data_IF_004119083727
#
_entry.id   IF_004119083727
#
_cell.length_a   1.000
_cell.length_b   1.000
_cell.length_c   1.000
_cell.angle_alpha   90.00
_cell.angle_beta   90.00
_cell.angle_gamma   90.00
#
_symmetry.space_group_name_H-M   'P 1'
#
loop_
_entity.id
_entity.type
_entity.pdbx_description
1 polymer ?
#
# COMPACT_ATOMS: atom_id res chain seq x y z
N UNK A 1 13.06 12.04 45.35
CA UNK A 1 13.33 10.62 44.64
C UNK A 1 11.88 10.71 43.98
N UNK A 2 11.67 11.13 42.53
CA UNK A 2 10.78 10.66 41.90
C UNK A 2 10.57 9.69 41.10
N UNK A 3 9.14 9.28 41.23
CA UNK A 3 8.63 8.38 40.61
C UNK A 3 8.80 8.51 38.94
N UNK A 4 9.94 7.66 38.16
CA UNK A 4 9.93 7.63 36.56
C UNK A 4 7.77 6.42 36.56
N UNK A 5 7.50 7.24 36.43
CA UNK A 5 6.18 6.60 35.57
C UNK A 5 6.94 5.71 34.28
N UNK A 6 7.13 4.56 34.29
CA UNK A 6 6.78 3.67 33.17
C UNK A 6 5.42 4.05 32.55
N UNK A 7 5.91 4.66 31.15
CA UNK A 7 4.91 4.92 30.49
C UNK A 7 4.76 3.04 29.66
N UNK A 8 3.66 2.86 30.00
CA UNK A 8 3.02 1.09 29.48
C UNK A 8 2.63 1.84 28.31
N UNK A 9 3.73 1.51 27.64
CA UNK A 9 3.32 1.50 25.69
C UNK A 9 2.36 0.03 25.83
N UNK A 10 1.16 0.45 25.87
CA UNK A 10 0.61 -0.84 25.73
C UNK A 10 0.89 -1.46 24.67
N UNK A 11 0.95 -2.69 24.22
CA UNK A 11 1.38 -3.47 23.07
C UNK A 11 0.64 -3.06 21.70
N UNK A 12 1.24 -2.93 20.53
CA UNK A 12 0.30 -2.61 19.46
C UNK A 12 -0.65 -3.35 19.37
N UNK A 13 -1.70 -3.29 19.01
CA UNK A 13 -3.13 -4.52 18.53
C UNK A 13 -2.36 -5.18 17.58
N UNK A 14 -2.68 -6.67 18.24
CA UNK A 14 -2.71 -7.68 17.61
C UNK A 14 -3.30 -7.59 16.05
N UNK A 15 -2.37 -7.93 15.15
CA UNK A 15 -2.60 -8.15 13.34
C UNK A 15 -3.53 -9.26 13.26
N UNK A 16 -4.72 -8.40 12.88
CA UNK A 16 -5.80 -9.55 12.08
C UNK A 16 -5.91 -9.64 10.52
N UNK A 17 -5.24 -11.27 10.22
CA UNK A 17 -4.45 -11.97 9.56
C UNK A 17 -5.76 -12.01 8.13
N UNK A 18 -6.80 -11.26 8.56
CA UNK A 18 -8.09 -11.35 7.60
C UNK A 18 -8.35 -10.37 7.02
N UNK A 19 -7.06 -9.07 7.65
CA UNK A 19 -6.64 -7.85 7.09
C UNK A 19 -5.55 -7.64 6.19
N UNK A 20 -6.42 -6.58 4.72
CA UNK A 20 -5.16 -6.74 3.96
C UNK A 20 -5.15 -5.09 3.90
N UNK A 21 -4.31 -4.58 3.71
CA UNK A 21 -4.07 -2.95 3.72
C UNK A 21 -3.50 -3.16 2.21
N UNK A 22 -4.28 -2.27 1.39
CA UNK A 22 -4.09 -2.05 0.15
C UNK A 22 -3.69 -1.11 0.32
N UNK A 23 -1.88 -0.55 -0.50
CA UNK A 23 -1.41 0.83 -0.67
C UNK A 23 -1.21 1.25 -2.36
N UNK A 24 -1.90 2.40 -2.98
CA UNK A 24 -1.27 2.20 -4.25
C UNK A 24 -1.76 3.99 -4.60
N UNK A 25 -1.14 4.90 -5.62
CA UNK A 25 -1.95 5.84 -6.05
C UNK A 25 -3.48 5.80 -6.66
N UNK A 26 -4.04 6.52 -6.02
CA UNK A 26 -5.49 6.98 -6.46
C UNK A 26 -5.84 7.22 -7.95
N UNK A 27 -5.50 8.19 -8.94
CA UNK A 27 -5.70 8.44 -9.74
C UNK A 27 -5.83 7.63 -11.03
N UNK A 28 -4.64 6.87 -11.05
CA UNK A 28 -3.72 6.26 -11.78
C UNK A 28 -4.55 4.61 -11.79
N UNK A 29 -4.64 4.20 -10.68
CA UNK A 29 -5.24 3.15 -9.82
C UNK A 29 -6.54 2.65 -9.44
N UNK A 30 -7.36 3.64 -9.58
CA UNK A 30 -8.88 3.13 -9.06
C UNK A 30 -9.57 2.13 -9.20
N UNK A 31 -9.46 1.99 -10.43
CA UNK A 31 -10.59 0.62 -10.96
C UNK A 31 -9.70 -0.72 -10.92
N UNK A 32 -8.02 -0.68 -10.67
CA UNK A 32 -7.26 -1.66 -9.99
C UNK A 32 -7.66 -1.75 -8.71
N UNK A 33 -7.75 -1.15 -7.30
CA UNK A 33 -8.01 -0.48 -6.67
C UNK A 33 -9.71 -1.39 -6.28
N UNK A 34 -10.33 -1.08 -7.02
CA UNK A 34 -12.14 -1.62 -6.64
C UNK A 34 -12.05 -3.19 -7.24
N UNK A 35 -11.24 -3.73 -7.79
CA UNK A 35 -11.14 -5.03 -8.67
C UNK A 35 -10.68 -5.96 -7.51
N UNK A 36 -9.10 -5.34 -6.74
CA UNK A 36 -9.15 -5.99 -5.76
C UNK A 36 -10.00 -6.00 -4.65
N UNK A 37 -10.54 -4.75 -4.19
CA UNK A 37 -11.41 -5.69 -3.08
C UNK A 37 -12.81 -6.14 -3.30
N UNK A 38 -13.60 -6.29 -4.74
CA UNK A 38 -13.88 -7.13 -4.50
C UNK A 38 -13.82 -8.61 -4.73
N UNK A 39 -12.10 -8.93 -5.22
CA UNK A 39 -11.91 -9.93 -5.20
C UNK A 39 -11.23 -10.56 -3.35
N UNK A 40 -11.08 -9.77 -2.73
CA UNK A 40 -10.69 -9.41 -1.40
C UNK A 40 -11.81 -10.15 -0.96
N UNK A 41 -13.17 -9.34 -0.94
CA UNK A 41 -14.51 -9.34 -0.34
C UNK A 41 -15.26 -11.09 -0.71
N UNK A 42 -14.80 -11.61 -1.75
CA UNK A 42 -15.42 -12.72 -2.38
C UNK A 42 -14.84 -13.99 -1.17
N UNK A 43 -13.68 -13.48 -0.77
CA UNK A 43 -12.74 -14.92 0.31
C UNK A 43 -12.58 -14.13 1.58
N UNK A 44 -13.76 -13.48 2.30
CA UNK A 44 -14.06 -13.02 3.22
C UNK A 44 -13.13 -12.47 3.79
N UNK A 45 -11.87 -11.53 3.00
CA UNK A 45 -10.89 -11.08 3.56
C UNK A 45 -11.21 -9.48 3.24
N UNK A 46 -10.82 -8.68 4.62
CA UNK A 46 -11.37 -7.12 4.74
C UNK A 46 -10.17 -6.41 4.02
N UNK A 47 -10.65 -5.46 2.98
CA UNK A 47 -9.90 -4.37 1.93
C UNK A 47 -9.88 -3.58 3.10
N UNK A 48 -8.92 -3.15 3.54
CA UNK A 48 -8.49 -1.20 4.15
C UNK A 48 -7.53 -0.79 3.26
N UNK A 49 -7.70 0.50 2.96
CA UNK A 49 -7.30 1.10 1.90
C UNK A 49 -7.74 2.93 2.12
N UNK A 50 -7.24 3.62 1.22
CA UNK A 50 -7.46 4.84 1.25
C UNK A 50 -9.10 5.32 1.32
N UNK A 51 -9.62 4.39 0.47
CA UNK A 51 -11.69 4.40 0.22
C UNK A 51 -12.17 4.39 1.46
N UNK A 52 -11.92 3.77 2.73
CA UNK A 52 -12.51 3.17 3.56
C UNK A 52 -12.25 5.13 4.86
N UNK A 53 -11.10 5.52 4.02
CA UNK A 53 -10.67 7.24 4.58
C UNK A 53 -11.35 8.34 4.18
N UNK A 54 -11.40 8.47 2.80
CA UNK A 54 -12.02 9.29 1.67
C UNK A 54 -13.73 9.62 2.49
N UNK A 55 -14.31 8.96 3.08
CA UNK A 55 -15.54 9.46 3.75
C UNK A 55 -15.51 10.16 4.82
N UNK A 56 -14.06 10.83 5.40
CA UNK A 56 -14.22 11.85 6.53
C UNK A 56 -13.24 12.72 5.97
N UNK A 57 -13.79 14.34 6.19
CA UNK A 57 -12.77 15.09 5.75
C UNK A 57 -11.51 15.35 6.56
N UNK A 58 -10.27 15.00 6.72
CA UNK A 58 -9.03 15.03 7.77
C UNK A 58 -9.04 14.50 8.06
N UNK A 59 -8.72 13.27 7.60
CA UNK A 59 -8.19 11.84 8.51
C UNK A 59 -6.84 12.61 8.61
N UNK A 60 -6.44 12.15 10.14
CA UNK A 60 -4.61 12.79 9.82
C UNK A 60 -3.88 11.40 9.97
N UNK A 61 -2.74 11.59 8.63
CA UNK A 61 -1.50 10.37 8.25
C UNK A 61 -1.48 9.48 9.50
N UNK A 62 -1.36 9.53 10.58
CA UNK A 62 -1.20 8.90 11.58
C UNK A 62 -2.61 7.61 11.91
N UNK A 63 -3.30 8.22 11.21
CA UNK A 63 -4.44 7.80 11.84
C UNK A 63 -4.18 6.23 10.14
N UNK A 64 -3.70 6.66 8.97
CA UNK A 64 -3.86 5.84 7.78
C UNK A 64 -2.65 4.78 8.65
N UNK A 65 -1.49 5.28 8.92
CA UNK A 65 -0.28 4.19 9.68
C UNK A 65 -1.12 3.53 11.09
N UNK A 66 -1.63 3.82 11.44
CA UNK A 66 -2.37 2.98 12.35
C UNK A 66 -2.89 1.44 11.84
N UNK A 67 -3.88 1.96 10.64
CA UNK A 67 -4.72 0.98 10.33
C UNK A 67 -3.11 -0.18 9.58
N UNK A 68 -2.25 0.16 8.85
CA UNK A 68 -1.16 -0.61 8.41
C UNK A 68 -0.72 -1.71 9.40
N UNK A 69 -0.42 -1.26 10.93
CA UNK A 69 -0.39 -1.63 11.96
C UNK A 69 -1.31 -2.82 12.36
N UNK A 70 -2.61 -2.78 12.17
CA UNK A 70 -3.57 -3.59 12.67
C UNK A 70 -3.54 -5.07 11.13
N UNK A 71 -3.35 -4.05 9.77
CA UNK A 71 -3.47 -5.32 8.95
C UNK A 71 -2.16 -6.51 8.83
N UNK A 72 -3.02 -7.58 8.49
CA UNK A 72 -1.99 -9.21 8.46
C UNK A 72 -1.11 -9.04 7.54
N UNK A 73 -1.58 -8.20 6.27
CA UNK A 73 -0.87 -8.79 4.86
C UNK A 73 -1.16 -7.26 4.21
N UNK A 74 0.50 -6.25 3.73
CA UNK A 74 0.54 -5.09 3.30
C UNK A 74 0.70 -5.52 2.14
N UNK A 75 -0.24 -5.08 0.96
CA UNK A 75 0.01 -4.98 -0.50
C UNK A 75 0.59 -3.76 -1.46
N UNK A 76 1.42 -3.56 -1.51
CA UNK A 76 1.90 -2.21 -2.75
C UNK A 76 1.39 -2.38 -4.50
N UNK A 77 0.94 -1.40 -4.65
CA UNK A 77 0.46 -1.57 -6.20
C UNK A 77 1.03 -0.45 -6.81
N UNK A 78 2.34 -0.65 -7.58
CA UNK A 78 2.53 1.08 -7.91
C UNK A 78 2.82 0.36 -9.43
N UNK A 79 2.02 2.01 -10.16
CA UNK A 79 1.80 2.05 -11.80
C UNK A 79 3.12 2.88 -12.19
N UNK A 80 2.59 3.81 -13.35
CA UNK A 80 3.97 4.48 -13.45
C UNK A 80 3.79 6.12 -13.03
N UNK A 81 3.08 5.91 -11.50
CA UNK A 81 3.08 7.32 -11.17
C UNK A 81 3.42 7.41 -9.65
N UNK A 82 4.44 8.28 -9.27
CA UNK A 82 5.34 8.32 -7.71
C UNK A 82 3.76 8.58 -6.91
N UNK A 83 3.11 9.31 -7.42
CA UNK A 83 2.29 10.19 -6.14
C UNK A 83 2.32 11.58 -5.99
N UNK A 84 1.32 12.14 -4.67
CA UNK A 84 1.52 12.69 -3.86
C UNK A 84 2.60 12.44 -2.84
N UNK A 85 3.32 14.15 -2.47
CA UNK A 85 4.70 13.98 -1.63
C UNK A 85 3.89 14.59 -0.57
N UNK A 86 4.21 13.39 0.60
CA UNK A 86 3.99 14.30 1.73
C UNK A 86 5.29 15.33 2.65
N UNK A 87 5.19 16.66 2.61
CA UNK A 87 5.92 17.32 2.96
C UNK A 87 6.65 17.57 4.26
N UNK A 88 6.28 16.51 5.08
CA UNK A 88 7.14 16.50 6.14
C UNK A 88 8.56 15.14 6.22
N UNK A 89 8.16 14.38 4.83
CA UNK A 89 9.34 13.03 5.07
C UNK A 89 9.65 13.19 3.74
N UNK A 90 9.17 14.07 2.31
CA UNK A 90 9.81 13.96 0.95
C UNK A 90 9.30 12.81 0.36
N UNK A 91 8.57 11.77 0.88
CA UNK A 91 8.09 10.78 0.36
C UNK A 91 6.97 11.07 -0.12
N UNK A 92 6.85 10.00 -1.26
CA UNK A 92 5.34 9.91 -1.88
C UNK A 92 4.24 9.07 -0.65
N UNK A 93 3.00 9.65 -0.95
CA UNK A 93 2.71 8.56 0.51
C UNK A 93 2.02 6.89 0.20
N UNK A 94 2.57 6.89 -0.66
CA UNK A 94 2.68 5.17 -1.04
C UNK A 94 4.04 4.87 -0.56
N UNK A 95 4.68 5.42 -0.65
CA UNK A 95 6.21 4.71 -0.41
C UNK A 95 6.52 5.25 0.86
N UNK A 96 6.10 6.29 2.11
CA UNK A 96 5.57 6.32 2.95
C UNK A 96 4.86 5.01 4.00
N UNK A 97 3.70 5.22 3.69
CA UNK A 97 2.80 3.81 3.99
C UNK A 97 3.70 1.86 3.65
N UNK A 98 4.13 1.90 2.63
CA UNK A 98 5.67 0.77 2.51
C UNK A 98 6.93 1.06 3.34
N UNK A 99 7.19 1.82 3.68
CA UNK A 99 8.10 2.20 4.39
C UNK A 99 8.11 2.08 6.58
N UNK A 100 6.68 2.45 6.41
CA UNK A 100 6.08 1.88 7.93
C UNK A 100 5.59 0.80 8.01
N UNK A 101 4.94 0.39 6.87
CA UNK A 101 4.80 -1.40 7.09
C UNK A 101 5.86 -2.54 7.20
N UNK A 102 7.21 -1.97 6.32
CA UNK A 102 8.12 -2.39 6.91
C UNK A 102 8.85 -2.22 7.94
N UNK A 103 8.62 -1.18 8.68
CA UNK A 103 9.15 -1.01 9.93
C UNK A 103 8.38 -1.80 11.01
N UNK A 104 6.75 -2.20 11.06
CA UNK A 104 6.08 -2.88 11.46
C UNK A 104 6.24 -4.62 11.19
N UNK A 105 7.43 -4.86 10.23
CA UNK A 105 7.25 -6.46 9.82
C UNK A 105 6.58 -6.54 9.44
N UNK A 106 5.51 -6.10 8.57
CA UNK A 106 4.62 -6.56 7.89
C UNK A 106 4.97 -7.47 6.59
N UNK A 107 4.30 -8.37 6.43
CA UNK A 107 4.23 -9.18 5.58
C UNK A 107 4.18 -8.32 3.77
N UNK A 108 5.19 -8.16 3.03
CA UNK A 108 5.03 -7.21 1.88
C UNK A 108 4.41 -8.27 0.89
N UNK A 109 3.55 -7.80 -0.25
CA UNK A 109 3.81 -8.39 -1.54
C UNK A 109 3.16 -7.02 -2.23
N UNK A 110 4.09 -7.19 -3.48
CA UNK A 110 4.30 -5.98 -4.24
C UNK A 110 3.61 -6.37 -6.03
N UNK A 111 3.20 -5.58 -6.17
CA UNK A 111 3.20 -5.84 -7.75
C UNK A 111 2.99 -4.33 -8.68
N UNK A 112 3.77 -4.60 -9.62
CA UNK A 112 3.96 -3.48 -10.66
C UNK A 112 2.97 -3.26 -12.02
N UNK A 113 2.97 -2.09 -12.58
CA UNK A 113 2.16 -2.53 -13.79
C UNK A 113 3.60 -2.94 -14.57
N UNK A 114 3.78 -3.41 -15.57
CA UNK A 114 4.46 -3.76 -16.62
C UNK A 114 4.16 -2.58 -17.65
N UNK A 115 5.49 -2.33 -18.55
CA UNK A 115 5.58 -1.35 -19.64
C UNK A 115 4.42 -1.53 -20.58
N UNK A 116 3.49 -2.53 -20.80
CA UNK A 116 2.32 -2.25 -21.92
C UNK A 116 1.21 -1.63 -21.20
N UNK A 117 1.13 -1.44 -19.71
CA UNK A 117 0.25 -0.50 -19.28
C UNK A 117 0.05 0.69 -19.55
N UNK A 118 -1.07 1.30 -20.26
CA UNK A 118 -1.33 2.75 -20.76
C UNK A 118 -1.33 3.39 -19.95
N UNK A 119 -0.56 4.66 -19.90
CA UNK A 119 -1.10 5.98 -18.69
C UNK A 119 -1.59 6.93 -19.20
N UNK A 120 -2.46 7.92 -18.59
CA UNK A 120 -3.02 8.77 -19.22
C UNK A 120 -1.52 9.99 -19.47
N UNK A 121 -1.55 11.16 -19.91
CA UNK A 121 -0.65 12.27 -19.55
C UNK A 121 -1.05 13.32 -18.03
N UNK A 122 -2.67 12.70 -17.91
CA UNK A 122 -2.86 13.57 -16.33
C UNK A 122 -3.02 12.79 -15.71
N UNK A 123 -2.32 11.99 -15.85
CA UNK A 123 -2.13 10.71 -14.72
C UNK A 123 -0.63 10.71 -14.13
N UNK A 124 0.22 11.53 -14.51
CA UNK A 124 1.77 11.10 -14.59
C UNK A 124 2.06 12.40 -13.82
N UNK A 125 3.02 12.25 -13.19
CA UNK A 125 3.72 13.09 -11.93
C UNK A 125 3.75 14.66 -12.75
N UNK A 126 3.45 15.76 -12.16
CA UNK A 126 3.66 17.22 -12.43
C UNK A 126 4.79 17.31 -12.16
N UNK A 127 5.50 16.47 -10.89
CA UNK A 127 7.12 17.05 -10.57
C UNK A 127 8.28 16.56 -11.54
N UNK A 128 9.01 17.17 -11.84
CA UNK A 128 10.50 16.86 -12.26
C UNK A 128 10.98 15.17 -12.08
N UNK A 129 11.28 15.40 -10.89
CA UNK A 129 11.90 14.28 -10.27
C UNK A 129 10.82 13.16 -9.52
N UNK A 130 9.65 13.25 -9.83
CA UNK A 130 8.41 11.92 -9.73
C UNK A 130 8.95 10.46 -10.31
N UNK A 131 9.54 10.98 -11.54
CA UNK A 131 9.88 9.34 -12.62
C UNK A 131 10.86 8.51 -11.66
N UNK A 132 12.05 9.59 -11.60
CA UNK A 132 13.05 8.92 -11.16
C UNK A 132 12.73 8.43 -9.96
N UNK A 133 12.45 9.30 -8.70
CA UNK A 133 11.99 8.78 -7.62
C UNK A 133 10.89 7.09 -7.59
N UNK A 134 10.22 7.23 -8.39
CA UNK A 134 9.34 6.28 -8.99
C UNK A 134 9.96 5.29 -9.64
N UNK A 135 11.19 5.12 -10.14
CA UNK A 135 12.18 4.06 -10.65
C UNK A 135 12.57 3.75 -9.63
N UNK A 136 13.16 4.30 -8.40
CA UNK A 136 13.85 3.89 -7.43
C UNK A 136 13.35 3.15 -6.23
N UNK A 137 11.78 3.71 -6.20
CA UNK A 137 10.65 2.35 -5.72
C UNK A 137 10.23 1.54 -5.68
N UNK A 138 10.09 1.38 -7.37
CA UNK A 138 10.30 0.13 -8.12
C UNK A 138 11.22 -0.79 -7.90
N UNK A 139 12.52 -0.27 -8.54
CA UNK A 139 13.72 -0.85 -7.95
C UNK A 139 13.58 -2.07 -6.67
N UNK A 140 13.13 -0.86 -5.32
CA UNK A 140 13.24 -1.34 -4.05
C UNK A 140 12.07 -2.68 -4.12
N UNK A 141 11.32 -3.00 -4.13
CA UNK A 141 10.02 -3.24 -4.27
C UNK A 141 10.68 -4.75 -5.45
N UNK A 142 10.70 -4.35 -5.74
CA UNK A 142 11.64 -5.88 -7.12
C UNK A 142 12.81 -6.43 -6.45
N UNK A 143 13.52 -5.86 -5.45
CA UNK A 143 14.88 -6.50 -5.08
C UNK A 143 14.53 -6.88 -3.50
N UNK A 144 13.57 -6.19 -2.82
CA UNK A 144 13.44 -6.74 -1.76
C UNK A 144 12.14 -7.88 -1.72
N UNK A 145 11.21 -7.82 -2.09
CA UNK A 145 9.81 -8.48 -2.24
C UNK A 145 9.50 -9.47 -3.53
N UNK A 146 10.41 -9.73 -4.51
CA UNK A 146 10.40 -9.91 -5.54
C UNK A 146 9.25 -9.80 -6.49
N UNK A 147 8.91 -8.30 -6.89
CA UNK A 147 7.41 -7.87 -7.05
C UNK A 147 7.15 -8.56 -8.34
N UNK A 148 5.90 -8.44 -8.61
CA UNK A 148 5.37 -9.65 -9.92
C UNK A 148 4.55 -8.17 -10.78
N UNK A 149 4.88 -8.37 -11.73
CA UNK A 149 4.15 -7.36 -12.76
C UNK A 149 2.69 -7.51 -13.17
N UNK A 150 2.13 -6.63 -13.67
CA UNK A 150 0.70 -7.12 -13.89
C UNK A 150 -0.02 -6.06 -14.96
N UNK A 151 -0.76 -6.65 -16.02
CA UNK A 151 -0.75 -5.75 -17.41
C UNK A 151 -2.17 -5.20 -17.50
N UNK A 152 -3.19 -5.63 -16.52
CA UNK A 152 -4.71 -5.10 -16.61
C UNK A 152 -5.30 -5.51 -15.44
N UNK A 153 -6.29 -4.80 -14.70
CA UNK A 153 -7.33 -4.77 -13.94
C UNK A 153 -7.37 -6.65 -13.52
N UNK A 154 -8.08 -7.31 -14.47
CA UNK A 154 -8.12 -8.75 -13.58
C UNK A 154 -6.67 -9.32 -13.81
N UNK A 155 -5.56 -9.19 -14.38
CA UNK A 155 -4.38 -9.48 -14.46
C UNK A 155 -3.87 -9.54 -12.82
N UNK A 156 -4.20 -8.07 -12.23
CA UNK A 156 -3.36 -7.73 -11.43
C UNK A 156 -4.77 -8.74 -10.26
N UNK A 157 -5.94 -8.62 -10.13
CA UNK A 157 -6.64 -9.28 -9.26
C UNK A 157 -6.50 -10.92 -9.02
N UNK A 158 -6.24 -11.85 -9.96
CA UNK A 158 -5.63 -13.05 -9.90
C UNK A 158 -4.43 -13.11 -9.57
N UNK A 159 -3.69 -12.43 -9.52
CA UNK A 159 -1.77 -12.38 -9.08
C UNK A 159 -2.37 -12.40 -7.69
N UNK A 160 -3.34 -11.05 -7.07
CA UNK A 160 -3.18 -10.94 -6.06
C UNK A 160 -3.84 -11.86 -4.99
N UNK A 161 -4.71 -12.66 -5.26
CA UNK A 161 -5.54 -13.85 -5.02
C UNK A 161 -4.39 -15.06 -4.81
N UNK A 162 -3.53 -15.21 -6.32
CA UNK A 162 -2.60 -16.35 -5.93
C UNK A 162 -1.55 -16.07 -4.82
N UNK A 163 -1.26 -14.54 -4.63
CA UNK A 163 -0.04 -14.53 -3.45
C UNK A 163 -0.92 -14.72 -2.30
N UNK A 164 -2.29 -14.12 -2.00
CA UNK A 164 -2.73 -14.78 -0.70
C UNK A 164 -2.83 -15.98 -0.40
N UNK A 165 -3.02 -16.51 -1.25
CA UNK A 165 -4.06 -18.53 -1.43
C UNK A 165 -2.27 -19.09 -1.46
N UNK A 166 -1.42 -18.71 -1.41
CA UNK A 166 0.26 -19.25 -0.75
C UNK A 166 0.73 -18.90 0.87
N UNK A 167 0.31 -17.74 0.74
CA UNK A 167 0.26 -16.91 2.54
C UNK A 167 -0.67 -17.31 3.81
N UNK A 168 -1.51 -18.18 3.04
CA UNK A 168 -2.85 -18.42 4.50
C UNK A 168 -2.50 -20.16 4.25
N UNK A 169 -1.99 -20.13 5.67
CA UNK A 169 -1.91 -21.98 6.39
C UNK A 169 -3.45 -22.11 6.32
#
# INVERSE_FOLDING_TARGET
>A
RGAIEELIVSPPPASDPRTVFVSSTWNDLSAHRASIREALSARGLEFVGMEGILTTPSIPRDSTLAYIGRAGTYIAVVGWRYGSVDQATGLSFTELEYVHAVGQGKPVVAFLADESVAVRPSELDAEQDGFQRLLAFRETLSRRHGAVTFTDVADLARKVMRALGQSVP
#
